data_IF_378091709015
#
_entry.id   IF_378091709015
#
_cell.length_a   1.000
_cell.length_b   1.000
_cell.length_c   1.000
_cell.angle_alpha   90.00
_cell.angle_beta   90.00
_cell.angle_gamma   90.00
#
_symmetry.space_group_name_H-M   'P 1'
#
loop_
_entity.id
_entity.type
_entity.pdbx_description
1 polymer ?
#
# COMPACT_ATOMS: atom_id res chain seq x y z
N UNK A 1 12.22 -0.85 8.27
CA UNK A 1 10.70 -0.82 8.55
C UNK A 1 9.91 -1.78 9.14
N UNK A 2 8.36 -1.58 9.97
CA UNK A 2 8.11 -2.65 10.53
C UNK A 2 8.00 -4.71 9.57
N UNK A 3 7.59 -4.14 8.33
CA UNK A 3 7.16 -4.95 7.60
C UNK A 3 8.43 -5.60 6.26
N UNK A 4 9.36 -5.17 6.69
CA UNK A 4 10.71 -5.60 5.87
C UNK A 4 11.11 -5.23 4.88
N UNK A 5 10.60 -4.11 3.75
CA UNK A 5 10.70 -3.19 3.07
C UNK A 5 11.73 -3.07 2.71
N UNK A 6 12.20 -3.44 1.85
CA UNK A 6 13.97 -3.38 1.49
C UNK A 6 14.00 -1.52 1.14
N UNK A 7 15.01 -1.08 2.20
CA UNK A 7 15.52 0.34 1.97
C UNK A 7 15.92 0.58 0.32
N UNK A 8 16.18 -0.07 -0.39
CA UNK A 8 16.63 0.09 -1.68
C UNK A 8 15.27 0.71 -2.65
N UNK A 9 14.55 -0.24 -2.19
CA UNK A 9 13.22 0.32 -2.96
C UNK A 9 12.58 1.15 -3.26
N UNK A 10 12.83 1.63 -1.48
CA UNK A 10 12.09 2.90 -1.22
C UNK A 10 12.79 4.23 -1.54
N UNK A 11 14.28 4.09 -1.52
CA UNK A 11 14.82 4.66 -2.61
C UNK A 11 14.74 4.71 -4.19
N UNK A 12 14.26 3.63 -4.85
CA UNK A 12 14.45 3.88 -5.72
C UNK A 12 12.84 3.98 -6.66
N UNK A 13 11.91 4.21 -6.11
CA UNK A 13 10.70 3.93 -6.72
C UNK A 13 9.52 5.10 -5.52
N UNK A 14 10.57 5.43 -4.21
CA UNK A 14 9.33 6.22 -3.46
C UNK A 14 8.33 5.25 -2.28
N UNK A 15 7.92 5.69 -1.49
CA UNK A 15 7.10 5.06 -0.73
C UNK A 15 5.31 5.14 -1.25
N UNK A 16 5.45 5.73 -2.23
CA UNK A 16 3.96 6.09 -2.77
C UNK A 16 4.56 4.96 -4.06
N UNK A 17 4.62 3.82 -4.33
CA UNK A 17 4.99 3.02 -5.54
C UNK A 17 4.07 2.00 -5.86
N UNK A 18 3.95 1.06 -6.38
CA UNK A 18 3.72 -0.40 -6.53
C UNK A 18 4.37 -1.45 -6.06
N UNK A 19 5.54 -1.22 -6.31
CA UNK A 19 6.84 -2.33 -5.92
C UNK A 19 6.63 -2.22 -4.26
N UNK A 20 6.66 -0.65 -3.38
CA UNK A 20 6.56 -0.86 -2.46
C UNK A 20 5.16 -1.18 -1.17
N UNK A 21 4.10 -0.78 -2.83
CA UNK A 21 2.83 -1.66 -1.87
C UNK A 21 2.70 -3.11 -1.50
N UNK A 22 3.73 -4.06 -2.97
CA UNK A 22 3.28 -5.48 -3.26
C UNK A 22 4.43 -6.05 -1.90
N UNK A 23 5.42 -5.36 -2.00
CA UNK A 23 6.73 -5.95 -0.73
C UNK A 23 5.98 -5.40 0.78
N UNK A 24 5.07 -4.15 1.12
CA UNK A 24 4.58 -4.38 2.27
C UNK A 24 3.62 -5.38 2.52
N UNK A 25 2.56 -5.48 1.59
CA UNK A 25 1.44 -6.96 1.75
C UNK A 25 2.25 -8.16 2.02
N UNK A 26 3.68 -8.46 1.17
CA UNK A 26 4.68 -9.58 1.46
C UNK A 26 4.77 -9.74 2.87
N UNK A 27 5.68 -8.89 3.66
CA UNK A 27 6.04 -8.83 4.48
C UNK A 27 5.40 -8.56 5.59
N UNK A 28 3.98 -8.39 5.21
CA UNK A 28 2.72 -8.28 6.49
C UNK A 28 2.50 -9.92 6.73
N UNK A 29 1.72 -10.74 5.31
CA UNK A 29 1.73 -12.24 5.47
C UNK A 29 2.96 -12.78 6.50
N UNK A 30 4.03 -12.22 5.73
CA UNK A 30 5.23 -13.18 6.83
C UNK A 30 5.32 -13.06 7.76
N UNK A 31 4.98 -11.75 8.53
CA UNK A 31 5.56 -11.54 10.04
C UNK A 31 4.14 -11.74 10.64
N UNK A 32 3.19 -11.66 9.66
CA UNK A 32 2.09 -11.90 11.21
C UNK A 32 1.10 -13.74 10.59
N UNK A 33 1.74 -14.42 9.52
CA UNK A 33 1.74 -15.85 9.46
C UNK A 33 0.48 -15.83 9.23
N UNK A 34 -0.29 -14.53 8.10
CA UNK A 34 -1.64 -14.69 7.75
C UNK A 34 -1.75 -15.47 6.33
N UNK A 35 -2.85 -15.92 6.27
CA UNK A 35 -2.98 -16.68 4.58
C UNK A 35 -3.15 -15.81 3.63
N UNK A 36 -3.36 -14.35 3.68
CA UNK A 36 -3.60 -13.37 3.04
C UNK A 36 -3.19 -11.85 3.61
N UNK A 37 -2.93 -11.51 3.06
CA UNK A 37 -2.40 -9.82 3.66
C UNK A 37 -2.96 -8.52 2.16
N UNK A 38 -2.82 -7.47 2.86
CA UNK A 38 -3.51 -6.56 1.96
C UNK A 38 -2.38 -5.02 2.45
N UNK A 39 -1.82 -4.12 1.62
CA UNK A 39 -1.05 -3.18 2.19
C UNK A 39 -1.89 -1.87 1.26
N UNK A 40 -1.81 -0.72 2.11
CA UNK A 40 -1.98 0.48 1.23
C UNK A 40 -1.22 1.69 1.38
N UNK A 41 -0.31 2.27 0.06
CA UNK A 41 0.08 3.13 0.11
C UNK A 41 -0.10 4.56 -1.32
N UNK A 42 -0.32 5.46 -0.15
CA UNK A 42 -0.80 6.87 -1.16
C UNK A 42 -0.79 8.23 -0.70
N UNK A 43 -1.05 8.98 -1.50
CA UNK A 43 -0.99 10.57 -0.90
C UNK A 43 -2.40 10.85 -0.63
N UNK A 44 -3.53 10.95 0.15
CA UNK A 44 -4.13 11.42 0.71
C UNK A 44 -4.50 12.64 0.36
N UNK A 45 -3.90 13.62 0.64
CA UNK A 45 -3.94 15.43 0.55
C UNK A 45 -4.18 15.45 1.62
N UNK A 46 -4.67 17.36 1.95
CA UNK A 46 -4.75 18.23 -0.02
C UNK A 46 -3.19 18.74 -0.44
N UNK A 47 -2.27 18.13 0.48
CA UNK A 47 -1.19 18.66 0.24
C UNK A 47 -0.46 17.10 -0.22
N UNK A 48 0.95 18.07 -0.77
CA UNK A 48 2.11 16.46 -0.65
C UNK A 48 2.32 15.44 -2.12
N UNK A 49 1.56 16.19 -3.28
CA UNK A 49 1.10 14.97 -4.48
C UNK A 49 2.45 16.04 -5.53
N UNK A 50 2.74 15.24 -6.27
CA UNK A 50 3.80 15.85 -7.61
C UNK A 50 3.04 15.76 -9.13
N UNK A 51 3.36 16.23 -10.17
CA UNK A 51 2.42 15.93 -11.41
C UNK A 51 2.80 14.33 -11.63
N UNK A 52 3.61 13.67 -11.22
CA UNK A 52 4.05 12.37 -11.18
C UNK A 52 3.33 11.14 -10.61
N UNK A 53 2.78 12.03 -9.02
CA UNK A 53 2.27 11.39 -8.02
C UNK A 53 1.02 12.14 -7.61
N UNK A 54 -0.24 12.16 -8.55
CA UNK A 54 -0.95 13.34 -7.77
C UNK A 54 -1.18 13.23 -6.64
N UNK A 55 -2.31 14.09 -5.71
CA UNK A 55 -3.37 13.75 -4.61
C UNK A 55 -3.87 12.91 -5.37
N UNK A 56 -4.37 11.84 -4.05
CA UNK A 56 -5.83 10.40 -4.28
C UNK A 56 -4.64 9.26 -4.95
N UNK A 57 -3.71 9.64 -5.62
CA UNK A 57 -2.91 8.74 -6.10
C UNK A 57 -2.60 7.37 -4.97
N UNK A 58 -2.97 6.05 -4.79
CA UNK A 58 -3.12 5.12 -4.03
C UNK A 58 -2.80 3.85 -4.82
N UNK A 59 -2.10 2.61 -4.05
CA UNK A 59 -1.62 1.63 -4.78
C UNK A 59 -2.22 0.86 -3.48
N UNK A 60 -2.57 -0.23 -3.77
CA UNK A 60 -3.30 -1.12 -2.78
C UNK A 60 -2.39 -2.66 -3.47
N UNK A 61 -1.85 -3.41 -2.36
CA UNK A 61 -0.96 -4.77 -2.77
C UNK A 61 -1.96 -5.83 -2.39
N UNK A 62 -1.70 -6.99 -2.66
CA UNK A 62 -2.03 -7.79 -2.07
C UNK A 62 -1.34 -9.37 -2.24
N UNK A 63 -0.84 -9.84 -1.42
CA UNK A 63 -0.43 -11.32 -0.93
C UNK A 63 -1.24 -12.37 -0.25
N UNK A 64 -0.60 -13.72 -0.81
CA UNK A 64 -1.24 -14.68 -0.01
C UNK A 64 -0.58 -16.06 0.27
N UNK A 65 -0.46 -16.66 0.54
CA UNK A 65 0.11 -18.07 1.40
C UNK A 65 0.77 -19.23 0.24
N UNK A 66 -0.23 -19.17 -1.10
CA UNK A 66 -0.15 -19.55 -2.37
C UNK A 66 1.14 -18.65 -2.82
N UNK A 67 1.96 -17.90 -2.49
CA UNK A 67 2.75 -17.07 -3.64
C UNK A 67 2.15 -16.12 -4.59
N UNK A 68 0.89 -16.02 -4.97
CA UNK A 68 0.16 -15.19 -5.64
C UNK A 68 -0.11 -13.36 -5.04
N UNK A 69 0.04 -12.88 -5.76
CA UNK A 69 -0.47 -10.83 -5.62
C UNK A 69 -0.13 -10.30 -6.67
N UNK A 70 -0.92 -9.26 -6.44
CA UNK A 70 -1.11 -8.22 -7.71
C UNK A 70 -0.91 -6.71 -6.77
N UNK A 71 -0.84 -5.69 -7.95
CA UNK A 71 -0.96 -4.14 -7.30
C UNK A 71 -2.11 -3.37 -8.09
N UNK A 72 -3.20 -3.21 -7.16
CA UNK A 72 -4.30 -1.88 -7.84
C UNK A 72 -3.48 -0.74 -7.67
N UNK A 73 -3.69 0.09 -8.94
CA UNK A 73 -3.19 1.85 -8.68
C UNK A 73 -5.04 1.94 -8.91
N UNK A 74 -5.24 2.94 -8.08
CA UNK A 74 -6.35 3.91 -8.15
C UNK A 74 -6.60 5.02 -7.52
N UNK A 75 -7.27 6.13 -8.42
CA UNK A 75 -7.30 7.34 -7.99
C UNK A 75 -8.66 8.03 -8.22
N UNK A 76 -9.40 8.52 -7.65
CA UNK A 76 -11.00 8.63 -7.67
C UNK A 76 -10.61 9.77 -6.48
N UNK A 77 -10.39 10.68 -6.25
CA UNK A 77 -10.45 11.96 -5.35
C UNK A 77 -10.01 12.01 -3.94
N UNK A 78 -10.10 12.97 -2.99
CA UNK A 78 -10.05 12.47 -1.37
C UNK A 78 -10.79 11.75 -0.98
N UNK A 79 -11.99 12.16 -1.32
CA UNK A 79 -13.34 11.22 -0.64
C UNK A 79 -13.84 9.71 -0.19
N UNK A 80 -12.70 9.19 -1.09
CA UNK A 80 -12.69 7.33 -1.63
C UNK A 80 -11.76 7.18 -0.71
N UNK A 81 -10.56 7.97 -0.21
CA UNK A 81 -9.11 7.44 0.35
C UNK A 81 -9.70 7.22 2.16
N UNK A 82 -10.62 7.86 2.20
CA UNK A 82 -11.21 8.08 3.54
C UNK A 82 -12.04 7.13 3.90
N UNK A 83 -12.62 6.30 3.44
CA UNK A 83 -13.87 5.26 3.74
C UNK A 83 -13.03 3.64 4.21
N UNK A 84 -11.70 3.71 4.19
CA UNK A 84 -11.19 2.54 4.50
C UNK A 84 -10.59 2.75 5.73
N UNK A 85 -10.24 3.97 6.46
CA UNK A 85 -9.67 4.55 7.28
C UNK A 85 -10.65 3.85 8.69
N UNK A 86 -12.25 4.70 8.41
CA UNK A 86 -12.86 4.42 9.60
C UNK A 86 -13.64 3.20 9.79
N UNK A 87 -12.98 2.00 9.11
CA UNK A 87 -13.52 0.92 9.34
C UNK A 87 -12.47 0.13 10.50
N UNK A 88 -12.97 -0.03 12.12
CA UNK A 88 -12.12 -0.45 13.00
C UNK A 88 -11.67 -1.82 12.72
N UNK A 89 -12.58 -2.43 12.16
CA UNK A 89 -12.34 -4.12 11.87
C UNK A 89 -11.31 -4.59 11.06
N UNK A 90 -10.82 -3.11 9.98
CA UNK A 90 -10.22 -3.86 8.92
C UNK A 90 -8.65 -3.02 9.39
N UNK A 91 -7.97 -4.20 9.68
CA UNK A 91 -6.52 -4.58 9.51
C UNK A 91 -5.61 -4.52 8.75
N UNK A 92 -5.70 -3.21 7.74
CA UNK A 92 -4.68 -3.07 6.94
C UNK A 92 -3.58 -2.85 7.64
N UNK A 93 -2.23 -4.58 7.22
CA UNK A 93 -0.74 -4.28 7.36
C UNK A 93 -0.30 -3.39 6.02
#
# INVERSE_FOLDING_TARGET
LLLGVDPGLLEAHGAVSAEVAEAMARGARERFGADTALSITGIAGPEGGSVEKPVGLVYIGWYDVQGHGDVFEGGHGRDQVKCLEDQPDLFIA
#
